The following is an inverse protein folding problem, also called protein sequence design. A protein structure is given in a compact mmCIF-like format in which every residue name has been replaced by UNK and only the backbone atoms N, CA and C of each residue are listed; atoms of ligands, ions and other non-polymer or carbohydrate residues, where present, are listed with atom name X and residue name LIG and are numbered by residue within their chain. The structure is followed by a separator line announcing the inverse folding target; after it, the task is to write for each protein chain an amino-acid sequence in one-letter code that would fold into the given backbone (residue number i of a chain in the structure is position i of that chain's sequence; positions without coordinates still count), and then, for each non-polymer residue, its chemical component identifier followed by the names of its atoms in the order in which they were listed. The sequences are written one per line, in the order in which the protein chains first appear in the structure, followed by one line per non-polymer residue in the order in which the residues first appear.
data_IF_013426944318
#
_entry.id   IF_013426944318
#
_cell.length_a   1.000
_cell.length_b   1.000
_cell.length_c   1.000
_cell.angle_alpha   90.00
_cell.angle_beta   90.00
_cell.angle_gamma   90.00
#
_symmetry.space_group_name_H-M   'P 1'
#
loop_
_entity.id
_entity.type
_entity.pdbx_description
1 polymer ?
#
# COMPACT_ATOMS: atom_id res chain seq x y z
N UNK A 1 -4.59 10.43 -16.35
CA UNK A 1 -4.12 9.65 -15.70
C UNK A 1 -2.31 9.86 -14.78
N UNK A 2 -2.02 10.45 -13.92
CA UNK A 2 -0.40 11.00 -13.79
C UNK A 2 0.34 9.78 -12.64
N UNK A 3 1.16 8.97 -12.91
CA UNK A 3 1.59 8.31 -12.25
C UNK A 3 3.31 8.50 -11.79
N UNK A 4 3.43 8.93 -10.80
CA UNK A 4 4.81 9.00 -10.52
C UNK A 4 5.19 7.75 -9.01
N UNK A 5 6.22 6.84 -9.14
CA UNK A 5 6.81 6.37 -8.17
C UNK A 5 7.72 6.99 -7.79
N UNK A 6 8.14 6.93 -6.54
CA UNK A 6 8.61 7.49 -5.68
C UNK A 6 9.85 6.53 -4.92
N UNK A 7 10.84 6.09 -4.69
CA UNK A 7 11.62 5.44 -4.05
C UNK A 7 12.37 6.30 -3.31
N UNK A 8 12.32 6.14 -1.98
CA UNK A 8 13.16 6.83 -0.51
C UNK A 8 13.84 5.74 0.13
N UNK A 9 14.90 5.93 0.16
CA UNK A 9 15.85 5.35 1.09
C UNK A 9 15.99 5.62 2.48
N UNK A 10 15.65 4.97 3.36
CA UNK A 10 15.59 4.72 5.35
C UNK A 10 17.05 4.72 5.69
N UNK A 11 16.96 5.11 6.91
CA UNK A 11 18.65 4.94 7.00
C UNK A 11 19.30 3.54 7.57
N UNK A 12 20.01 3.43 7.59
CA UNK A 12 21.02 1.85 7.52
C UNK A 12 20.53 1.43 8.69
N UNK A 13 20.64 0.26 8.68
CA UNK A 13 20.61 -0.96 9.83
C UNK A 13 22.10 -1.69 9.77
N UNK A 14 22.10 -2.44 10.91
CA UNK A 14 23.42 -3.28 11.45
C UNK A 14 23.65 -3.98 10.80
N UNK A 15 24.81 -3.90 9.75
CA UNK A 15 25.66 -5.06 8.91
C UNK A 15 25.55 -4.24 7.68
N UNK A 16 25.38 -2.90 6.98
CA UNK A 16 25.10 -1.82 5.90
C UNK A 16 23.91 -2.37 5.16
N UNK A 17 23.20 -3.13 5.96
CA UNK A 17 21.48 -3.61 4.76
C UNK A 17 21.01 -2.08 5.55
N UNK A 18 20.13 -1.51 4.24
CA UNK A 18 19.06 -0.24 4.71
C UNK A 18 17.85 -0.82 3.82
N UNK A 19 16.48 0.17 4.90
CA UNK A 19 15.38 0.38 3.92
C UNK A 19 15.19 1.14 2.74
N UNK A 20 14.42 0.64 1.86
CA UNK A 20 13.64 1.50 0.99
C UNK A 20 12.20 1.43 0.69
N UNK A 21 11.61 2.48 0.74
CA UNK A 21 10.24 2.58 0.78
C UNK A 21 10.09 2.60 -1.17
N UNK A 22 9.08 2.13 -1.15
CA UNK A 22 8.60 2.47 -2.90
C UNK A 22 7.05 2.90 -2.93
N UNK A 23 6.53 4.18 -3.13
CA UNK A 23 5.57 4.72 -2.84
C UNK A 23 4.87 4.49 -4.47
N UNK A 24 3.85 4.26 -4.58
CA UNK A 24 3.02 4.44 -6.02
C UNK A 24 1.11 4.89 -5.51
N UNK A 25 0.85 5.63 -6.52
CA UNK A 25 -0.64 5.84 -6.60
C UNK A 25 -0.64 6.67 -8.02
N UNK A 26 -2.28 6.08 -8.30
CA UNK A 26 -2.94 7.06 -9.05
C UNK A 26 -4.46 7.59 -8.86
N UNK A 27 -4.77 8.33 -9.67
CA UNK A 27 -6.63 8.16 -9.73
C UNK A 27 -6.75 8.55 -11.46
N UNK A 28 -7.92 8.15 -11.20
CA UNK A 28 -8.84 8.27 -12.63
C UNK A 28 -9.90 9.29 -12.38
N UNK A 29 -10.11 9.78 -14.05
CA UNK A 29 -11.22 10.45 -13.79
C UNK A 29 -12.81 10.08 -13.74
N UNK A 30 -12.97 8.81 -13.67
CA UNK A 30 -14.16 8.17 -12.87
C UNK A 30 -13.78 7.50 -11.61
N UNK A 31 -13.20 8.65 -10.79
CA UNK A 31 -13.39 8.41 -9.57
C UNK A 31 -12.42 7.19 -8.86
N UNK A 32 -11.92 6.34 -9.54
CA UNK A 32 -11.02 5.28 -8.93
C UNK A 32 -9.63 6.11 -8.50
N UNK A 33 -9.36 5.34 -7.27
CA UNK A 33 -8.12 5.59 -6.49
C UNK A 33 -7.57 4.39 -6.20
N UNK A 34 -5.70 4.63 -6.45
CA UNK A 34 -4.63 3.83 -5.61
C UNK A 34 -3.90 4.13 -5.25
N UNK A 35 -3.33 3.63 -4.15
CA UNK A 35 -1.87 4.35 -3.64
C UNK A 35 -1.15 3.13 -2.40
N UNK A 36 -0.36 2.80 -2.92
CA UNK A 36 0.35 1.68 -2.25
C UNK A 36 1.73 2.21 -1.61
N UNK A 37 1.89 1.90 -0.75
CA UNK A 37 3.89 2.04 0.26
C UNK A 37 4.34 0.70 0.62
N UNK A 38 5.61 0.33 0.03
CA UNK A 38 6.06 -0.56 -0.16
C UNK A 38 7.72 -0.48 0.95
N UNK A 39 7.81 -1.20 1.54
CA UNK A 39 8.69 -1.27 2.40
C UNK A 39 9.57 -2.29 2.21
N UNK A 40 10.97 -2.54 2.19
CA UNK A 40 11.77 -3.78 1.46
C UNK A 40 13.39 -3.68 1.74
N UNK A 41 13.81 -4.69 2.76
CA UNK A 41 15.18 -4.46 2.90
C UNK A 41 15.96 -4.81 2.07
N UNK A 42 17.46 -3.99 1.47
CA UNK A 42 18.02 -3.88 0.85
C UNK A 42 19.33 -4.58 1.22
N UNK A 43 20.18 -5.45 0.74
CA UNK A 43 21.49 -5.95 1.38
C UNK A 43 22.79 -5.66 0.82
N UNK A 44 23.93 -4.88 1.02
CA UNK A 44 25.04 -4.53 0.62
C UNK A 44 25.66 -5.68 -0.47
N UNK A 45 25.90 -5.83 -1.73
CA UNK A 45 26.12 -6.65 -2.80
C UNK A 45 27.60 -7.22 -2.31
N UNK A 46 27.63 -8.05 -1.30
CA UNK A 46 29.15 -8.62 -0.83
C UNK A 46 30.30 -9.13 -1.82
N UNK A 47 29.40 -9.90 -2.83
CA UNK A 47 30.39 -10.77 -3.68
C UNK A 47 30.06 -11.23 -5.23
N UNK A 48 31.17 -10.65 -5.38
CA UNK A 48 31.15 -10.35 -6.92
C UNK A 48 30.63 -11.80 -7.72
N UNK A 49 30.69 -12.88 -7.18
CA UNK A 49 30.44 -13.92 -7.59
C UNK A 49 29.08 -14.57 -7.70
N UNK A 50 27.52 -13.90 -6.36
CA UNK A 50 26.59 -14.03 -6.49
C UNK A 50 25.87 -13.10 -7.58
N UNK A 51 26.38 -12.55 -7.82
CA UNK A 51 25.64 -10.75 -8.92
C UNK A 51 24.78 -12.02 -9.65
N UNK A 52 24.90 -12.98 -10.33
CA UNK A 52 23.80 -13.75 -11.52
C UNK A 52 22.95 -13.88 -10.75
N UNK A 53 22.91 -14.13 -9.25
CA UNK A 53 21.01 -14.49 -9.06
C UNK A 53 20.41 -12.94 -8.16
N UNK A 54 20.13 -12.31 -8.66
CA UNK A 54 19.76 -10.80 -8.54
C UNK A 54 18.09 -11.58 -7.60
N UNK A 55 18.42 -11.66 -6.32
CA UNK A 55 17.29 -12.20 -5.44
C UNK A 55 16.58 -10.69 -5.62
N UNK A 56 15.53 -10.70 -5.53
CA UNK A 56 14.49 -9.58 -6.11
C UNK A 56 14.02 -9.68 -4.19
N UNK A 57 14.25 -8.47 -3.61
CA UNK A 57 14.21 -7.93 -2.22
C UNK A 57 12.97 -8.28 -1.48
N UNK A 58 13.02 -9.00 -0.33
CA UNK A 58 11.52 -9.30 0.74
C UNK A 58 11.49 -8.04 1.27
N UNK A 59 9.85 -7.92 0.39
CA UNK A 59 9.21 -6.38 1.57
C UNK A 59 9.34 -7.08 3.03
N UNK A 60 9.37 -6.13 3.74
CA UNK A 60 8.95 -6.00 5.18
C UNK A 60 7.50 -5.73 5.40
N UNK A 61 7.24 -4.96 4.60
CA UNK A 61 5.89 -4.34 4.71
C UNK A 61 4.64 -3.98 3.74
N UNK A 62 3.69 -4.35 3.28
CA UNK A 62 3.02 -3.91 2.67
C UNK A 62 1.99 -2.99 2.85
N UNK A 63 1.56 -1.94 2.66
CA UNK A 63 -0.03 -0.98 2.52
C UNK A 63 -0.48 -0.19 1.59
N UNK A 64 -1.87 -0.29 1.50
CA UNK A 64 -1.91 0.24 0.11
C UNK A 64 -3.65 0.28 0.50
N UNK A 65 -4.35 0.88 0.22
CA UNK A 65 -5.51 1.19 -0.79
C UNK A 65 -6.31 1.15 -1.85
N UNK A 66 -7.29 0.98 -2.00
CA UNK A 66 -8.20 1.47 -3.31
C UNK A 66 -9.40 1.83 -2.65
N UNK A 67 -10.18 2.72 -3.07
CA UNK A 67 -11.41 3.23 -3.54
C UNK A 67 -12.06 3.56 -5.40
N UNK A 68 -13.18 3.42 -5.16
CA UNK A 68 -14.17 3.53 -6.11
C UNK A 68 -15.80 3.81 -5.61
N UNK A 69 -16.41 4.53 -6.45
CA UNK A 69 -17.98 4.72 -6.36
C UNK A 69 -18.72 3.87 -7.25
N UNK A 70 -19.34 3.05 -6.80
CA UNK A 70 -20.20 1.97 -7.22
C UNK A 70 -21.54 2.57 -7.68
N UNK A 71 -22.18 1.93 -8.81
CA UNK A 71 -23.74 2.13 -9.26
C UNK A 71 -24.49 2.38 -8.00
N UNK A 72 -24.20 1.42 -7.07
CA UNK A 72 -25.13 1.53 -5.67
C UNK A 72 -25.31 2.57 -5.56
N UNK A 73 -24.85 3.66 -5.62
CA UNK A 73 -24.80 4.77 -4.39
C UNK A 73 -23.57 5.39 -3.22
N UNK A 74 -22.87 4.21 -3.17
CA UNK A 74 -21.73 3.95 -2.12
C UNK A 74 -20.31 4.15 -2.51
N UNK A 75 -19.40 4.62 -1.40
CA UNK A 75 -17.70 4.79 -2.05
C UNK A 75 -17.36 3.75 -1.44
N UNK A 76 -17.06 2.60 -2.01
CA UNK A 76 -16.20 1.88 -1.43
C UNK A 76 -14.98 2.34 -0.74
N UNK A 77 -14.13 2.18 -0.13
CA UNK A 77 -12.65 1.98 0.76
C UNK A 77 -12.13 0.93 1.12
N UNK A 78 -11.14 0.38 0.55
CA UNK A 78 -10.26 -0.86 1.02
C UNK A 78 -9.37 -0.67 1.47
N UNK A 79 -8.39 -0.62 2.58
CA UNK A 79 -7.11 -0.70 3.27
C UNK A 79 -6.67 -1.52 3.37
N UNK A 80 -5.74 -2.13 3.24
CA UNK A 80 -5.01 -3.14 3.81
C UNK A 80 -3.63 -2.72 4.62
N UNK A 81 -2.99 -3.66 5.43
CA UNK A 81 -1.60 -3.81 5.31
C UNK A 81 -1.33 -5.94 5.64
N UNK A 82 0.04 -5.63 4.98
CA UNK A 82 0.48 -7.30 5.14
C UNK A 82 2.08 -6.68 5.75
N UNK A 83 2.45 -7.94 5.97
CA UNK A 83 3.59 -8.17 6.95
C UNK A 83 3.56 -9.35 7.61
N UNK A 84 4.91 -9.54 8.16
CA UNK A 84 4.83 -10.89 9.10
C UNK A 84 3.77 -11.44 10.05
N UNK A 85 2.77 -10.77 10.30
CA UNK A 85 1.44 -10.90 11.19
C UNK A 85 0.69 -11.50 10.29
N UNK A 86 0.65 -11.87 9.12
CA UNK A 86 -0.21 -11.74 7.53
C UNK A 86 -1.07 -10.33 6.93
N UNK A 87 -1.73 -10.51 6.52
CA UNK A 87 -3.07 -9.54 5.88
C UNK A 87 -3.95 -9.11 6.41
N UNK A 88 -3.85 -7.85 6.42
CA UNK A 88 -4.76 -7.50 7.70
C UNK A 88 -6.00 -6.15 6.83
N UNK A 89 -6.92 -6.61 6.42
CA UNK A 89 -7.79 -5.87 5.69
C UNK A 89 -8.92 -4.84 6.46
N UNK A 90 -9.03 -3.55 5.83
CA UNK A 90 -10.42 -2.58 6.61
C UNK A 90 -11.10 -1.82 5.33
N UNK A 91 -12.11 -2.41 5.26
CA UNK A 91 -12.92 -1.94 4.32
C UNK A 91 -14.17 -1.34 5.10
N UNK A 92 -14.18 0.11 4.22
CA UNK A 92 -15.90 1.32 4.91
C UNK A 92 -16.44 1.28 3.31
N UNK A 93 -17.52 1.44 3.70
CA UNK A 93 -18.44 1.91 2.56
C UNK A 93 -19.29 3.13 3.14
N UNK A 94 -19.36 4.41 2.56
CA UNK A 94 -19.61 5.62 2.76
C UNK A 94 -20.65 5.78 1.38
N UNK A 95 -22.34 5.81 2.06
CA UNK A 95 -23.27 6.32 0.81
C UNK A 95 -22.92 7.67 0.36
N UNK A 96 -22.74 7.88 -0.46
CA UNK A 96 -22.80 9.29 -1.30
C UNK A 96 -24.29 9.89 -1.60
N UNK A 97 -24.51 11.46 -0.94
CA UNK A 97 -25.44 11.67 -1.42
C UNK A 97 -26.63 11.53 -0.87
N UNK A 98 -26.53 10.75 0.10
CA UNK A 98 -27.22 10.65 1.39
C UNK A 98 -27.46 11.77 2.21
N UNK A 99 -28.07 13.18 2.17
CA UNK A 99 -28.20 13.58 4.13
C UNK A 99 -27.21 12.40 4.80
N UNK A 100 -26.27 13.17 5.59
CA UNK A 100 -25.58 12.66 6.43
C UNK A 100 -26.34 12.49 7.73
N UNK A 101 -26.53 11.22 7.97
CA UNK A 101 -27.24 10.41 8.81
C UNK A 101 -26.39 9.70 9.58
N UNK A 102 -25.48 10.01 10.99
CA UNK A 102 -24.53 9.76 11.38
C UNK A 102 -25.56 8.20 12.40
N UNK A 103 -25.25 7.04 11.75
CA UNK A 103 -26.08 6.18 12.72
C UNK A 103 -25.08 4.88 12.66
N UNK A 104 -24.09 4.69 13.88
CA UNK A 104 -23.62 3.59 14.43
C UNK A 104 -24.18 2.04 14.55
N UNK A 105 -24.44 1.43 13.90
CA UNK A 105 -25.13 -0.03 13.98
C UNK A 105 -24.26 -0.95 14.21
N UNK A 106 -24.20 -0.90 15.49
CA UNK A 106 -23.56 -2.14 16.13
C UNK A 106 -24.55 -3.32 15.79
N UNK A 107 -23.87 -4.47 15.32
CA UNK A 107 -24.76 -5.95 15.05
C UNK A 107 -24.64 -6.11 16.17
N UNK A 108 -26.12 -7.16 16.26
CA UNK A 108 -26.24 -7.95 17.97
C UNK A 108 -26.93 -9.23 16.85
#
# INVERSE_FOLDING_TARGET
MLLIPVIRSLPALENGEHEEALHFGFHTENGHQRTEDITFTVRPETDETKALEKETPKPVEYRGGYSFISADGYQYRVLYKANKNGFQPYVTAHKIGGKSENTNKTLT
#
